data_IF_990514652856
#
_entry.id   IF_990514652856
#
_cell.length_a   1.000
_cell.length_b   1.000
_cell.length_c   1.000
_cell.angle_alpha   90.00
_cell.angle_beta   90.00
_cell.angle_gamma   90.00
#
_symmetry.space_group_name_H-M   'P 1'
#
loop_
_entity.id
_entity.type
_entity.pdbx_description
1 polymer ?
#
# COMPACT_ATOMS: atom_id res chain seq x y z
N UNK A 1 40.31 -5.00 11.70
CA UNK A 1 39.42 -4.58 11.41
C UNK A 1 40.27 -3.83 9.87
N UNK A 2 38.89 -4.62 8.88
CA UNK A 2 39.12 -3.51 7.14
C UNK A 2 38.25 -2.59 7.40
N UNK A 3 38.84 -1.55 6.22
CA UNK A 3 37.82 -0.70 6.11
C UNK A 3 37.44 -1.18 4.36
N UNK A 4 36.18 -1.34 4.56
CA UNK A 4 35.48 -2.21 3.38
C UNK A 4 34.21 -1.00 3.14
N UNK A 5 33.76 -0.68 1.86
CA UNK A 5 32.51 -0.27 1.41
C UNK A 5 31.34 -0.78 1.67
N UNK A 6 31.19 -1.03 3.05
CA UNK A 6 29.50 -1.84 3.39
C UNK A 6 28.76 -0.79 3.32
N UNK A 7 27.37 -0.66 2.94
CA UNK A 7 26.54 -0.70 2.81
C UNK A 7 26.40 0.19 1.31
N UNK A 8 27.09 0.16 0.80
CA UNK A 8 27.14 0.79 -0.74
C UNK A 8 26.01 0.11 -1.69
N UNK A 9 25.75 0.49 -2.86
CA UNK A 9 24.47 -0.23 -3.60
C UNK A 9 23.01 -0.84 -3.00
N UNK A 10 23.10 0.18 -2.22
CA UNK A 10 21.25 -0.07 -1.73
C UNK A 10 20.65 0.23 -2.43
N UNK A 11 19.57 -1.18 -2.82
CA UNK A 11 18.28 -0.95 -4.07
C UNK A 11 17.30 -1.23 -3.14
N UNK A 12 16.22 -0.10 -3.44
CA UNK A 12 14.67 -0.55 -3.13
C UNK A 12 13.36 -0.29 -4.43
N UNK A 13 12.90 -0.45 -3.80
CA UNK A 13 11.45 -0.38 -4.95
C UNK A 13 10.70 0.61 -4.86
N UNK A 14 10.52 1.82 -5.58
CA UNK A 14 9.89 2.70 -5.72
C UNK A 14 8.80 2.41 -6.35
N UNK A 15 7.94 2.91 -5.25
CA UNK A 15 6.55 2.68 -5.45
C UNK A 15 5.81 3.91 -5.45
N UNK A 16 4.50 4.30 -6.49
CA UNK A 16 4.00 5.22 -6.30
C UNK A 16 2.65 5.16 -6.04
N UNK A 17 1.76 6.09 -4.74
CA UNK A 17 0.30 5.52 -5.08
C UNK A 17 -0.14 7.17 -4.97
N UNK A 18 -1.85 6.45 -4.88
CA UNK A 18 -2.58 8.08 -4.91
C UNK A 18 -3.67 7.08 -6.15
N UNK A 19 -3.77 6.45 -6.70
CA UNK A 19 -4.62 5.85 -7.53
C UNK A 19 -6.03 5.41 -7.28
N UNK A 20 -6.87 6.21 -7.03
CA UNK A 20 -7.72 5.43 -5.48
C UNK A 20 -8.96 5.20 -6.47
N UNK A 21 -9.83 4.07 -6.09
CA UNK A 21 -11.46 4.19 -6.32
C UNK A 21 -11.86 3.85 -4.80
N UNK A 22 -13.01 4.94 -4.95
CA UNK A 22 -13.84 4.53 -3.65
C UNK A 22 -15.15 3.77 -4.30
N UNK A 23 -15.85 3.21 -3.39
CA UNK A 23 -17.20 2.38 -3.51
C UNK A 23 -17.98 2.15 -2.57
N UNK A 24 -19.69 2.23 -3.09
CA UNK A 24 -20.12 2.02 -1.81
C UNK A 24 -20.54 0.78 -1.05
N UNK A 25 -19.29 0.26 -0.88
CA UNK A 25 -19.90 -1.40 -0.20
C UNK A 25 -18.63 -1.35 0.75
N UNK A 26 -18.96 -1.59 2.13
CA UNK A 26 -18.36 -2.04 3.32
C UNK A 26 -17.25 -2.86 3.55
N UNK A 27 -15.92 -2.36 2.12
CA UNK A 27 -15.31 -4.03 1.82
C UNK A 27 -13.95 -3.51 2.13
N UNK A 28 -13.56 -2.10 2.15
CA UNK A 28 -12.36 -1.47 2.15
C UNK A 28 -11.99 -1.81 3.81
N UNK A 29 -10.68 -1.40 4.06
CA UNK A 29 -9.80 -1.46 5.01
C UNK A 29 -10.23 0.21 5.64
N UNK A 30 -10.66 -0.15 6.91
CA UNK A 30 -10.86 1.23 7.51
C UNK A 30 -10.11 0.58 8.59
N UNK A 31 -9.02 1.35 9.07
CA UNK A 31 -8.78 1.53 10.62
C UNK A 31 -9.27 0.90 11.59
N UNK A 32 -10.96 1.65 11.61
CA UNK A 32 -11.66 1.43 13.01
C UNK A 32 -12.29 0.35 12.79
N UNK A 33 -12.18 -0.28 11.54
CA UNK A 33 -12.80 -1.55 11.55
C UNK A 33 -12.27 -2.56 11.80
N UNK A 34 -10.77 -3.09 12.20
CA UNK A 34 -9.84 -3.52 12.02
C UNK A 34 -9.07 -3.60 13.38
N UNK A 35 -8.66 -2.32 13.44
CA UNK A 35 -7.55 -1.96 15.14
C UNK A 35 -8.84 -2.01 16.24
N UNK A 36 -9.67 -2.76 16.39
CA UNK A 36 -10.32 -2.79 18.03
C UNK A 36 -9.94 -4.40 18.59
N UNK A 37 -10.78 -4.34 19.70
CA UNK A 37 -10.51 -4.82 20.93
C UNK A 37 -10.77 -6.35 20.66
N UNK A 38 -12.16 -6.28 19.61
CA UNK A 38 -12.42 -7.73 19.75
C UNK A 38 -11.99 -8.14 17.98
N UNK A 39 -11.45 -7.59 17.34
CA UNK A 39 -10.65 -7.99 15.88
C UNK A 39 -9.41 -8.77 16.87
N UNK A 40 -8.71 -8.23 17.92
CA UNK A 40 -7.24 -8.13 18.11
C UNK A 40 -7.57 -9.87 19.29
N UNK A 41 -8.84 -9.84 19.65
CA UNK A 41 -8.97 -10.89 21.09
C UNK A 41 -9.25 -12.56 19.78
N UNK A 42 -9.97 -12.22 18.41
CA UNK A 42 -10.26 -13.28 17.59
C UNK A 42 -9.23 -13.45 16.63
N UNK A 43 -8.53 -12.72 16.38
CA UNK A 43 -7.32 -12.92 15.82
C UNK A 43 -6.30 -13.83 16.86
N UNK A 44 -6.61 -13.73 18.00
CA UNK A 44 -5.19 -14.08 19.37
C UNK A 44 -5.95 -15.88 19.35
N UNK A 45 -7.17 -15.34 19.69
CA UNK A 45 -7.45 -16.77 20.22
C UNK A 45 -7.89 -17.96 18.93
N UNK A 46 -8.69 -17.46 17.82
CA UNK A 46 -8.72 -18.26 16.70
C UNK A 46 -7.90 -18.05 15.35
N UNK A 47 -7.03 -17.28 15.29
CA UNK A 47 -5.73 -17.10 14.18
C UNK A 47 -6.50 -16.49 13.04
N UNK A 48 -7.80 -15.57 13.27
CA UNK A 48 -9.02 -15.54 12.34
C UNK A 48 -9.28 -13.99 12.40
N UNK A 49 -9.65 -13.73 11.40
CA UNK A 49 -10.13 -12.21 11.35
C UNK A 49 -9.54 -11.20 10.77
N UNK A 50 -10.20 -10.18 10.30
CA UNK A 50 -8.94 -9.01 9.95
C UNK A 50 -7.56 -8.79 9.97
N UNK A 51 -6.87 -8.90 11.16
CA UNK A 51 -5.78 -8.88 11.53
C UNK A 51 -4.98 -10.11 11.00
N UNK A 52 -5.87 -10.83 10.26
CA UNK A 52 -5.03 -11.77 9.66
C UNK A 52 -4.14 -11.58 8.37
N UNK A 53 -5.03 -10.41 7.64
CA UNK A 53 -4.89 -10.24 6.51
C UNK A 53 -3.24 -9.69 5.79
N UNK A 54 -3.20 -9.40 4.95
CA UNK A 54 -2.14 -9.57 4.41
C UNK A 54 -1.33 -8.21 4.32
N UNK A 55 -1.96 -7.38 5.48
CA UNK A 55 -1.29 -5.94 5.40
C UNK A 55 -2.28 -5.01 4.32
N UNK A 56 -3.20 -5.29 3.78
CA UNK A 56 -3.94 -5.11 2.84
C UNK A 56 -3.67 -5.00 1.21
N UNK A 57 -2.62 -6.02 1.05
CA UNK A 57 -2.18 -6.57 -0.41
C UNK A 57 -3.33 -7.42 -0.57
N UNK A 58 -4.82 -7.14 -1.95
CA UNK A 58 -5.55 -8.28 -1.92
C UNK A 58 -4.87 -8.81 -3.40
N UNK A 59 -4.47 -8.05 -4.45
CA UNK A 59 -3.57 -8.76 -5.76
C UNK A 59 -2.32 -8.41 -5.72
N UNK A 60 -1.45 -8.92 -6.64
CA UNK A 60 -0.40 -8.41 -7.37
C UNK A 60 0.07 -8.91 -8.83
N UNK A 61 0.74 -8.03 -9.84
CA UNK A 61 0.87 -8.30 -11.12
C UNK A 61 1.76 -7.44 -11.45
N UNK A 62 2.49 -8.52 -12.02
CA UNK A 62 3.75 -8.22 -13.25
C UNK A 62 4.15 -7.88 -14.61
N UNK A 63 4.52 -6.56 -15.24
CA UNK A 63 4.11 -6.58 -16.57
C UNK A 63 5.31 -5.41 -17.46
N UNK A 64 5.38 -5.55 -18.56
CA UNK A 64 6.05 -4.73 -19.11
C UNK A 64 5.74 -3.27 -19.49
N UNK A 65 6.42 -2.45 -19.29
CA UNK A 65 6.03 -0.80 -19.89
C UNK A 65 6.65 -0.84 -21.06
N UNK A 66 6.72 0.18 -21.77
CA UNK A 66 6.44 0.50 -23.16
C UNK A 66 8.10 0.73 -22.42
N UNK A 67 9.02 0.84 -21.85
CA UNK A 67 10.25 1.51 -21.81
C UNK A 67 11.30 -0.16 -21.46
N UNK A 68 10.68 -1.20 -21.12
CA UNK A 68 11.05 -2.49 -21.16
C UNK A 68 12.38 -2.67 -22.13
N UNK A 69 13.15 -3.56 -21.51
CA UNK A 69 14.40 -4.06 -22.56
C UNK A 69 13.63 -5.05 -23.51
N UNK A 70 13.98 -4.65 -24.68
CA UNK A 70 13.36 -5.89 -25.34
C UNK A 70 14.42 -6.64 -25.88
N UNK A 71 15.33 -6.59 -25.32
CA UNK A 71 16.92 -7.55 -25.31
C UNK A 71 16.69 -9.11 -24.24
N UNK A 72 15.53 -8.53 -23.36
CA UNK A 72 14.96 -9.59 -22.01
C UNK A 72 13.72 -10.21 -22.28
N UNK A 73 13.43 -11.02 -22.85
CA UNK A 73 12.10 -11.21 -22.44
C UNK A 73 11.23 -12.01 -21.21
N UNK A 74 12.07 -12.41 -20.54
CA UNK A 74 11.97 -12.98 -18.98
C UNK A 74 11.78 -12.23 -18.04
N UNK A 75 11.85 -11.20 -18.42
CA UNK A 75 12.06 -9.89 -16.59
C UNK A 75 11.03 -9.14 -16.95
N UNK A 76 9.83 -8.35 -16.09
CA UNK A 76 9.34 -7.41 -15.91
C UNK A 76 9.93 -6.02 -15.53
N UNK A 77 9.86 -5.04 -15.67
CA UNK A 77 10.25 -3.76 -15.68
C UNK A 77 9.56 -2.77 -14.80
N UNK A 78 8.25 -3.64 -14.39
CA UNK A 78 7.25 -2.83 -13.16
C UNK A 78 5.81 -3.88 -12.97
N UNK A 79 5.63 -3.45 -11.76
CA UNK A 79 4.52 -4.47 -10.83
C UNK A 79 3.50 -3.38 -10.66
N UNK A 80 2.90 -3.67 -9.93
CA UNK A 80 1.65 -3.29 -9.30
C UNK A 80 0.41 -3.86 -8.80
N UNK A 81 0.12 -3.57 -7.29
CA UNK A 81 -0.08 -3.87 -6.42
C UNK A 81 -1.96 -3.77 -5.93
N UNK A 82 -2.58 -4.50 -5.84
CA UNK A 82 -4.40 -4.27 -5.18
C UNK A 82 -4.26 -4.01 -3.96
N UNK A 83 -4.25 -2.90 -3.55
CA UNK A 83 -4.68 -2.40 -2.13
C UNK A 83 -5.86 -2.16 -1.72
N UNK A 84 -6.23 -2.87 -0.92
CA UNK A 84 -7.67 -2.99 0.11
C UNK A 84 -8.23 -2.16 0.80
N UNK A 85 -7.36 -0.58 0.89
CA UNK A 85 -7.60 0.71 1.38
C UNK A 85 -6.89 1.70 0.17
N UNK A 86 -6.48 2.75 1.06
CA UNK A 86 -5.60 4.25 0.68
C UNK A 86 -5.16 4.88 1.85
N UNK A 87 -4.15 5.84 2.02
CA UNK A 87 -3.99 7.05 2.86
C UNK A 87 -5.12 7.43 3.96
N UNK A 88 -5.88 7.51 3.19
CA UNK A 88 -7.31 8.40 3.81
C UNK A 88 -8.11 6.86 5.07
N UNK A 89 -7.85 5.45 4.39
CA UNK A 89 -8.30 4.49 5.31
C UNK A 89 -8.06 4.80 6.78
N UNK A 90 -7.07 5.21 7.24
CA UNK A 90 -6.06 5.37 8.50
C UNK A 90 -6.56 6.86 9.16
N UNK A 91 -7.14 7.96 8.34
CA UNK A 91 -7.61 9.23 8.43
C UNK A 91 -5.91 10.15 8.56
N UNK A 92 -5.17 9.30 8.01
CA UNK A 92 -3.73 9.86 8.09
C UNK A 92 -2.94 9.87 9.30
N UNK A 93 -3.30 8.77 10.09
CA UNK A 93 -2.51 8.97 11.40
C UNK A 93 -1.33 8.68 11.51
N UNK A 94 -1.17 7.60 10.64
CA UNK A 94 0.15 7.13 10.18
C UNK A 94 0.43 7.14 8.54
N UNK A 95 -0.27 7.33 7.53
CA UNK A 95 0.09 6.55 6.31
C UNK A 95 0.47 8.39 5.77
N UNK A 96 -0.01 9.16 5.99
CA UNK A 96 0.45 10.63 5.69
C UNK A 96 1.10 10.62 6.11
N UNK A 97 1.69 10.52 7.30
CA UNK A 97 3.21 10.65 7.58
C UNK A 97 4.38 10.07 6.73
N UNK A 98 3.95 8.86 6.96
CA UNK A 98 5.08 7.67 6.31
C UNK A 98 5.22 7.87 4.56
N UNK A 99 4.01 8.46 4.34
CA UNK A 99 4.29 8.46 2.68
C UNK A 99 4.70 10.22 2.40
N UNK A 100 4.90 10.98 3.51
CA UNK A 100 5.52 12.56 3.05
C UNK A 100 4.73 13.26 2.32
N UNK A 101 2.93 13.47 2.49
CA UNK A 101 2.64 13.64 1.77
C UNK A 101 2.24 15.48 2.49
N UNK A 102 2.53 16.62 1.09
CA UNK A 102 2.08 18.02 1.62
C UNK A 102 0.95 17.95 1.53
N UNK A 103 0.63 19.01 2.50
CA UNK A 103 -0.43 19.40 2.91
C UNK A 103 -1.83 19.96 2.25
N UNK A 104 -1.67 20.71 1.07
CA UNK A 104 -2.70 20.63 0.09
C UNK A 104 -2.66 19.35 -0.57
N UNK A 105 -2.02 18.51 -0.60
CA UNK A 105 -1.67 17.17 -1.01
C UNK A 105 -3.07 16.52 -0.56
N UNK A 106 -3.33 16.58 0.61
CA UNK A 106 -3.93 15.33 1.92
C UNK A 106 -5.26 16.08 2.12
N UNK A 107 -5.51 17.55 2.29
CA UNK A 107 -6.67 18.43 2.18
C UNK A 107 -7.56 18.38 1.16
N UNK A 108 -6.81 18.73 -0.34
CA UNK A 108 -7.56 18.46 -1.58
C UNK A 108 -7.63 17.46 -1.99
N UNK A 109 -7.34 16.09 -1.63
CA UNK A 109 -7.26 14.72 -2.37
C UNK A 109 -8.03 13.65 -1.33
N UNK A 110 -6.97 13.69 -0.22
CA UNK A 110 -7.39 12.16 0.57
C UNK A 110 -8.56 12.47 2.05
N UNK A 111 -8.26 14.24 2.29
CA UNK A 111 -9.08 14.34 3.32
C UNK A 111 -10.74 14.09 2.76
N UNK A 112 -11.31 14.76 1.89
CA UNK A 112 -12.39 14.26 1.71
C UNK A 112 -12.98 12.67 1.07
N UNK A 113 -11.91 11.83 1.25
CA UNK A 113 -12.63 10.39 1.20
C UNK A 113 -12.49 9.77 2.31
N UNK A 114 -11.81 10.35 3.35
CA UNK A 114 -11.79 9.95 5.03
C UNK A 114 -12.79 9.38 5.22
N UNK A 115 -13.07 8.45 5.94
CA UNK A 115 -14.21 7.42 6.48
C UNK A 115 -14.91 6.42 4.77
N UNK A 116 -14.38 6.78 3.88
CA UNK A 116 -14.99 6.15 2.91
C UNK A 116 -14.22 4.95 2.43
N UNK A 117 -14.86 4.05 2.30
CA UNK A 117 -14.33 2.44 0.87
C UNK A 117 -13.75 2.63 -0.19
N UNK A 118 -12.35 2.29 -0.05
CA UNK A 118 -11.77 2.67 -0.59
C UNK A 118 -10.74 1.52 -1.40
N UNK A 119 -10.33 1.42 -2.53
CA UNK A 119 -9.23 0.45 -3.10
C UNK A 119 -8.18 1.68 -3.85
N UNK A 120 -6.91 1.32 -3.32
CA UNK A 120 -5.70 1.59 -4.03
C UNK A 120 -4.94 0.64 -5.55
N UNK A 121 -4.74 1.03 -6.17
CA UNK A 121 -3.59 0.39 -7.61
C UNK A 121 -2.27 1.12 -7.44
N UNK A 122 -0.97 0.15 -6.87
CA UNK A 122 0.18 1.04 -6.67
C UNK A 122 1.18 0.49 -7.44
N UNK A 123 1.38 1.41 -8.36
CA UNK A 123 2.82 0.85 -9.41
C UNK A 123 3.95 1.06 -8.45
N UNK A 124 4.72 0.44 -9.04
CA UNK A 124 5.91 0.08 -8.30
C UNK A 124 6.81 -0.69 -9.03
N UNK A 125 8.44 0.10 -8.76
CA UNK A 125 9.46 -0.77 -10.36
C UNK A 125 10.60 -1.63 -9.47
N UNK A 126 11.31 -2.55 -9.61
CA UNK A 126 11.86 -3.51 -9.15
C UNK A 126 13.39 -3.24 -9.32
#
# INVERSE_FOLDING_TARGET
LADLPVGDNLQDHPETVGLIFSFDKPFGMLETRFFNLATLLNYTINSAGPMSMLGGLEGNAWFKTKYASKDDDDWPDAGIVLLSGSAASDSGDVLRENYGFRDDIWNEYYAPIVNTDTLQLAPWLP
#
